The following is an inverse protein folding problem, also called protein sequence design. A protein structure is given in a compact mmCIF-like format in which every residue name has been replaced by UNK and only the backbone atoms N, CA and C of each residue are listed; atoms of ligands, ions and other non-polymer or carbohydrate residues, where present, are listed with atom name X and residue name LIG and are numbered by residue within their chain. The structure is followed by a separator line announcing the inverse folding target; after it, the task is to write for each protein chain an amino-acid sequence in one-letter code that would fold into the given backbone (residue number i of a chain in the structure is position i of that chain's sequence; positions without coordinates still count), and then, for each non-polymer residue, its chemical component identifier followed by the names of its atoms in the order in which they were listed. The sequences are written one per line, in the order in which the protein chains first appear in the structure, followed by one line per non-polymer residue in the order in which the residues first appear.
data_IF_561223124809
#
_entry.id   IF_561223124809
#
_cell.length_a   1.000
_cell.length_b   1.000
_cell.length_c   1.000
_cell.angle_alpha   90.00
_cell.angle_beta   90.00
_cell.angle_gamma   90.00
#
_symmetry.space_group_name_H-M   'P 1'
#
loop_
_entity.id
_entity.type
_entity.pdbx_description
1 polymer ?
#
# COMPACT_ATOMS: atom_id res chain seq x y z
N UNK A 1 19.64 23.00 -6.92
CA UNK A 1 19.03 21.37 -6.20
C UNK A 1 17.82 21.48 -5.77
N UNK A 2 16.69 20.79 -5.87
CA UNK A 2 15.68 21.00 -5.63
C UNK A 2 15.79 20.46 -3.87
N UNK A 3 14.92 21.54 -3.61
CA UNK A 3 14.47 21.42 -2.19
C UNK A 3 14.34 19.75 -1.30
N UNK A 4 14.35 19.30 -0.13
CA UNK A 4 14.56 18.48 -0.24
C UNK A 4 12.72 17.97 0.43
N UNK A 5 12.43 16.70 0.04
CA UNK A 5 10.76 16.39 0.04
C UNK A 5 10.54 15.51 1.27
N UNK A 6 11.69 15.53 2.70
CA UNK A 6 11.50 14.81 3.72
C UNK A 6 11.78 13.49 3.66
N UNK A 7 11.79 12.34 3.23
CA UNK A 7 11.94 11.46 2.62
C UNK A 7 13.33 10.62 3.80
N UNK A 8 12.43 9.27 4.42
CA UNK A 8 13.80 9.20 5.56
C UNK A 8 14.28 7.89 5.12
N UNK A 9 13.34 6.88 5.05
CA UNK A 9 14.19 5.67 5.23
C UNK A 9 13.04 4.71 4.63
N UNK A 10 13.32 3.04 3.83
CA UNK A 10 12.25 1.91 3.64
C UNK A 10 11.76 2.07 4.65
N UNK A 11 10.17 1.89 4.55
CA UNK A 11 9.30 1.23 5.92
C UNK A 11 9.15 -0.26 5.69
N UNK A 12 9.38 -0.89 4.25
CA UNK A 12 8.55 -2.25 3.76
C UNK A 12 9.09 -1.73 2.22
N UNK A 13 8.75 -2.95 1.75
CA UNK A 13 8.92 -3.43 0.28
C UNK A 13 7.98 -4.98 -0.07
N UNK A 14 7.11 -4.63 -0.94
CA UNK A 14 6.11 -5.30 -1.33
C UNK A 14 6.06 -5.90 -2.76
N UNK A 15 6.27 -7.60 -2.95
CA UNK A 15 6.32 -8.49 -3.32
C UNK A 15 5.10 -9.01 -3.84
N UNK A 16 5.21 -8.92 -5.34
CA UNK A 16 3.46 -9.56 -5.93
C UNK A 16 4.31 -10.84 -6.37
N UNK A 17 3.43 -12.36 -6.08
CA UNK A 17 3.97 -13.75 -6.88
C UNK A 17 2.71 -14.23 -7.20
N UNK A 18 2.85 -15.46 -7.78
CA UNK A 18 2.12 -16.26 -8.62
C UNK A 18 0.79 -16.88 -7.73
N UNK A 19 -0.06 -17.45 -8.60
CA UNK A 19 -1.06 -17.97 -8.07
C UNK A 19 -0.58 -19.17 -7.31
N UNK A 20 -1.18 -19.18 -5.91
CA UNK A 20 -0.74 -20.53 -5.09
C UNK A 20 1.00 -20.19 -4.67
N UNK A 21 1.43 -19.07 -4.90
CA UNK A 21 3.20 -19.38 -4.66
C UNK A 21 3.67 -18.13 -3.38
N UNK A 22 2.47 -17.67 -2.58
CA UNK A 22 2.37 -16.97 -1.43
C UNK A 22 3.52 -18.22 -0.17
N UNK A 23 2.76 -18.61 -0.42
CA UNK A 23 3.77 -19.74 1.00
C UNK A 23 4.75 -20.37 0.98
N UNK A 24 5.21 -20.55 -0.87
CA UNK A 24 6.31 -21.03 -0.91
C UNK A 24 7.14 -20.33 -0.81
N UNK A 25 6.80 -18.65 -0.82
CA UNK A 25 7.74 -17.30 -0.84
C UNK A 25 8.19 -17.09 0.45
N UNK A 26 7.23 -17.25 1.62
CA UNK A 26 6.76 -17.20 3.27
C UNK A 26 7.61 -18.07 3.29
N UNK A 27 8.23 -19.11 2.99
CA UNK A 27 8.71 -20.31 3.80
C UNK A 27 9.90 -20.14 3.54
N UNK A 28 10.59 -19.33 1.91
CA UNK A 28 12.05 -19.15 1.79
C UNK A 28 12.40 -18.16 2.94
N UNK A 29 11.92 -17.47 3.36
CA UNK A 29 11.72 -15.93 4.10
C UNK A 29 12.19 -16.54 5.33
N UNK A 30 11.40 -17.15 6.12
CA UNK A 30 11.53 -18.36 6.94
C UNK A 30 12.48 -19.14 7.16
N UNK A 31 12.71 -19.97 5.98
CA UNK A 31 14.07 -21.00 6.64
C UNK A 31 15.24 -20.62 5.85
N UNK A 32 15.25 -19.62 4.75
CA UNK A 32 16.97 -18.91 4.38
C UNK A 32 17.23 -17.80 5.21
N UNK A 33 16.11 -16.73 5.63
CA UNK A 33 16.66 -15.93 6.18
C UNK A 33 16.14 -15.71 7.80
N UNK A 34 15.79 -16.45 8.39
CA UNK A 34 14.84 -16.34 9.72
C UNK A 34 14.02 -14.92 10.26
N UNK A 35 13.03 -14.93 8.93
CA UNK A 35 11.77 -14.00 9.22
C UNK A 35 10.78 -14.93 9.62
N UNK A 36 10.06 -14.39 10.40
CA UNK A 36 8.63 -14.80 11.26
C UNK A 36 7.79 -14.04 10.36
N UNK A 37 6.70 -14.28 10.38
CA UNK A 37 5.25 -14.10 9.51
C UNK A 37 4.63 -13.19 10.95
N UNK A 38 4.64 -12.22 10.22
CA UNK A 38 3.90 -10.79 11.18
C UNK A 38 2.34 -10.99 11.26
N UNK A 39 1.97 -10.77 10.18
CA UNK A 39 0.85 -10.83 10.02
C UNK A 39 0.11 -11.37 8.51
N UNK A 40 -1.23 -12.00 8.90
CA UNK A 40 -1.56 -12.58 7.51
C UNK A 40 -3.27 -12.04 6.82
N UNK A 41 -3.44 -11.77 5.86
CA UNK A 41 -4.65 -11.14 5.24
C UNK A 41 -5.10 -12.09 4.12
N UNK A 42 -6.52 -12.50 4.31
CA UNK A 42 -6.90 -13.35 3.45
C UNK A 42 -8.04 -12.57 2.33
N UNK A 43 -8.63 -13.19 1.29
CA UNK A 43 -9.38 -12.62 0.55
C UNK A 43 -10.67 -11.95 1.35
N UNK A 44 -11.28 -12.52 2.34
CA UNK A 44 -12.24 -11.84 2.90
C UNK A 44 -11.95 -10.49 3.99
N UNK A 45 -10.71 -10.41 3.82
CA UNK A 45 -9.90 -9.27 4.52
C UNK A 45 -9.60 -8.20 3.49
N UNK A 46 -9.16 -8.52 2.22
CA UNK A 46 -8.97 -8.06 0.98
C UNK A 46 -9.73 -8.35 0.03
N UNK A 47 -11.14 -7.41 -0.19
CA UNK A 47 -11.74 -7.70 -1.19
C UNK A 47 -12.57 -6.40 -1.76
N UNK A 48 -12.63 -6.35 -2.60
CA UNK A 48 -13.93 -5.33 -3.49
C UNK A 48 -15.13 -5.78 -3.58
N UNK A 49 -15.79 -5.25 -4.40
CA UNK A 49 -16.87 -6.04 -4.73
C UNK A 49 -16.11 -7.03 -5.76
N UNK A 50 -15.20 -6.32 -6.83
CA UNK A 50 -14.59 -7.10 -7.98
C UNK A 50 -13.55 -7.85 -7.79
N UNK A 51 -12.33 -7.49 -7.02
CA UNK A 51 -11.29 -7.94 -7.15
C UNK A 51 -10.76 -8.76 -5.54
N UNK A 52 -9.96 -9.34 -5.31
CA UNK A 52 -9.42 -9.48 -4.10
C UNK A 52 -7.96 -10.29 -4.23
N UNK A 53 -7.30 -10.15 -3.00
CA UNK A 53 -5.62 -10.68 -3.06
C UNK A 53 -5.63 -11.22 -1.55
N UNK A 54 -4.53 -12.05 -1.38
CA UNK A 54 -4.22 -12.60 -0.01
C UNK A 54 -2.21 -12.37 -0.08
N UNK A 55 -2.44 -11.89 1.44
CA UNK A 55 -1.26 -11.17 1.68
C UNK A 55 -0.68 -11.61 2.99
N UNK A 56 0.70 -12.19 2.90
CA UNK A 56 1.05 -12.66 4.15
C UNK A 56 2.57 -11.50 4.97
N UNK A 57 3.00 -10.71 5.33
CA UNK A 57 3.90 -10.13 5.75
C UNK A 57 5.07 -11.12 6.46
N UNK A 58 6.27 -11.03 6.11
CA UNK A 58 7.51 -11.90 6.45
C UNK A 58 8.00 -10.39 7.62
N UNK A 59 8.31 -11.10 8.40
CA UNK A 59 9.37 -9.59 9.06
C UNK A 59 11.01 -10.58 9.65
N UNK A 60 11.77 -9.62 9.81
CA UNK A 60 13.21 -10.01 10.16
C UNK A 60 13.22 -9.85 11.34
N UNK A 61 13.52 -10.79 12.21
CA UNK A 61 14.89 -10.92 13.92
C UNK A 61 14.32 -9.61 13.86
N UNK A 62 15.04 -8.89 13.49
CA UNK A 62 15.45 -6.88 14.03
C UNK A 62 14.07 -6.26 13.93
N UNK A 63 13.04 -6.83 13.21
CA UNK A 63 11.96 -5.92 13.20
C UNK A 63 12.08 -4.83 11.97
N UNK A 64 13.09 -4.64 11.28
CA UNK A 64 13.83 -3.42 10.67
C UNK A 64 12.80 -3.86 8.97
N UNK A 65 12.94 -4.70 8.41
CA UNK A 65 12.56 -5.46 7.69
C UNK A 65 11.78 -5.89 7.63
N UNK A 66 10.45 -5.50 6.93
CA UNK A 66 9.05 -5.96 6.28
C UNK A 66 8.81 -6.20 5.10
N UNK A 67 8.34 -7.78 4.39
CA UNK A 67 7.97 -8.18 3.08
C UNK A 67 6.57 -8.39 2.97
N UNK A 68 6.08 -7.28 2.90
CA UNK A 68 4.60 -8.25 2.38
C UNK A 68 4.55 -8.69 1.16
N UNK A 69 4.22 -9.87 1.28
CA UNK A 69 4.16 -11.10 0.14
C UNK A 69 2.53 -11.12 -0.05
N UNK A 70 2.36 -10.83 -1.86
CA UNK A 70 1.52 -10.54 -1.86
C UNK A 70 0.55 -12.01 -3.27
N UNK A 71 -0.61 -12.68 -3.46
CA UNK A 71 -0.76 -13.37 -4.50
C UNK A 71 -2.40 -12.68 -5.23
N UNK A 72 -2.48 -13.48 -6.10
CA UNK A 72 -4.22 -13.38 -6.89
C UNK A 72 -5.10 -14.41 -5.81
N UNK A 73 -6.31 -13.53 -5.60
CA UNK A 73 -7.63 -14.46 -5.02
C UNK A 73 -8.12 -14.56 -5.95
N UNK A 74 -9.33 -15.26 -5.25
CA UNK A 74 -10.85 -15.40 -6.76
C UNK A 74 -11.25 -14.14 -6.55
N UNK A 75 -11.61 -13.50 -7.83
CA UNK A 75 -12.91 -12.28 -7.28
C UNK A 75 -13.66 -12.43 -8.90
N UNK A 76 -14.93 -11.41 -9.00
CA UNK A 76 -15.60 -11.32 -9.77
C UNK A 76 -14.83 -10.76 -11.32
N UNK A 77 -13.27 -10.02 -10.93
CA UNK A 77 -12.85 -9.61 -12.21
C UNK A 77 -11.69 -9.91 -11.83
N UNK A 78 -10.43 -9.56 -12.91
CA UNK A 78 -9.14 -9.98 -12.54
C UNK A 78 -8.70 -9.11 -11.62
N UNK A 79 -7.79 -9.64 -11.28
CA UNK A 79 -6.83 -8.92 -9.73
C UNK A 79 -5.81 -7.92 -10.35
N UNK A 80 -5.42 -6.86 -9.78
CA UNK A 80 -4.44 -5.94 -10.17
C UNK A 80 -3.23 -6.71 -10.12
N UNK A 81 -2.75 -7.71 -9.37
CA UNK A 81 -1.83 -8.72 -8.71
C UNK A 81 -1.64 -9.26 -10.12
N UNK A 82 -2.74 -9.94 -10.71
CA UNK A 82 -2.48 -10.51 -12.34
C UNK A 82 -1.98 -9.36 -13.20
N UNK A 83 -3.25 -8.48 -12.92
CA UNK A 83 -2.30 -6.94 -14.06
C UNK A 83 -0.95 -7.24 -13.89
N UNK A 84 -0.55 -7.08 -12.94
CA UNK A 84 1.34 -6.92 -12.31
C UNK A 84 1.84 -7.71 -13.18
N UNK A 85 1.59 -9.12 -12.78
CA UNK A 85 2.46 -10.56 -13.11
C UNK A 85 2.21 -10.38 -14.68
N UNK A 86 1.47 -9.90 -15.49
CA UNK A 86 1.69 -9.84 -17.18
C UNK A 86 2.44 -9.10 -17.81
N UNK A 87 2.06 -7.35 -16.64
CA UNK A 87 3.08 -6.50 -17.64
C UNK A 87 4.63 -6.46 -16.69
N UNK A 88 4.64 -7.18 -15.85
CA UNK A 88 6.08 -7.26 -15.60
C UNK A 88 6.92 -8.42 -15.66
N UNK A 89 6.14 -9.56 -16.41
CA UNK A 89 6.36 -10.63 -16.45
C UNK A 89 7.01 -12.00 -15.60
N UNK A 90 6.25 -11.64 -15.03
CA UNK A 90 6.27 -12.73 -13.28
C UNK A 90 6.52 -11.81 -12.25
N UNK A 91 6.96 -12.78 -11.02
CA UNK A 91 7.04 -12.28 -9.30
C UNK A 91 8.14 -10.86 -9.44
N UNK A 92 7.89 -10.45 -9.00
CA UNK A 92 8.49 -9.03 -8.40
C UNK A 92 7.71 -8.07 -7.43
N UNK A 93 8.92 -6.97 -7.21
CA UNK A 93 8.30 -5.48 -6.27
C UNK A 93 6.99 -4.99 -7.02
N UNK A 94 6.36 -4.97 -6.41
CA UNK A 94 4.87 -4.17 -6.64
C UNK A 94 4.96 -2.32 -6.38
N UNK A 95 5.97 -2.02 -4.75
CA UNK A 95 5.87 -1.10 -4.38
C UNK A 95 6.82 -1.27 -3.40
N UNK A 96 7.62 0.32 -2.77
CA UNK A 96 8.59 0.35 -1.68
C UNK A 96 7.58 1.60 -1.25
N UNK A 97 7.67 1.20 0.35
CA UNK A 97 7.09 2.10 1.08
C UNK A 97 8.23 3.33 1.74
N UNK A 98 8.01 4.06 1.81
CA UNK A 98 9.37 5.25 2.30
C UNK A 98 8.58 6.26 3.31
N UNK A 99 9.36 5.53 4.15
CA UNK A 99 9.08 6.92 5.82
C UNK A 99 9.32 8.26 5.95
N UNK A 100 8.24 9.17 6.48
CA UNK A 100 8.67 10.14 6.52
C UNK A 100 7.86 10.81 7.86
N UNK A 101 8.21 11.96 7.98
CA UNK A 101 7.79 12.91 9.74
C UNK A 101 6.85 13.42 9.52
N UNK A 102 6.48 14.03 8.57
CA UNK A 102 5.47 15.27 7.93
C UNK A 102 5.14 14.42 6.49
N UNK A 103 3.85 13.93 6.48
CA UNK A 103 3.32 13.84 5.31
C UNK A 103 2.88 14.66 4.23
N UNK A 104 2.30 15.59 5.06
CA UNK A 104 1.75 16.82 4.38
C UNK A 104 2.79 17.85 3.57
N UNK A 105 3.14 17.88 4.08
CA UNK A 105 4.85 18.49 3.98
C UNK A 105 5.69 17.95 2.67
N UNK A 106 5.88 16.39 3.19
CA UNK A 106 6.32 15.52 2.16
C UNK A 106 5.25 15.63 0.75
N UNK A 107 4.03 15.15 0.39
CA UNK A 107 2.95 15.03 -0.68
C UNK A 107 3.14 16.56 -1.04
N UNK A 108 3.05 17.70 -0.69
CA UNK A 108 2.94 18.80 -0.92
C UNK A 108 4.56 19.18 -2.05
N UNK A 109 5.73 18.47 -1.24
CA UNK A 109 6.73 19.00 -2.48
C UNK A 109 7.10 17.66 -3.27
N UNK A 110 6.67 16.86 -3.37
CA UNK A 110 6.26 15.79 -4.26
C UNK A 110 5.82 16.19 -5.33
N UNK A 111 4.10 16.62 -5.19
CA UNK A 111 3.46 17.29 -6.14
C UNK A 111 4.00 18.46 -6.88
N UNK A 112 4.70 19.18 -6.10
CA UNK A 112 5.65 20.49 -6.69
C UNK A 112 6.45 19.81 -7.86
N UNK A 113 7.29 18.99 -7.19
CA UNK A 113 7.98 18.19 -8.44
C UNK A 113 7.72 17.24 -9.26
N UNK A 114 6.24 17.80 -9.48
CA UNK A 114 5.56 16.80 -10.40
C UNK A 114 5.33 15.30 -10.74
N UNK A 115 5.58 15.32 -9.15
CA UNK A 115 5.28 13.64 -8.73
C UNK A 115 3.69 12.91 -8.90
N UNK A 116 3.21 12.25 -9.96
CA UNK A 116 1.64 12.16 -9.71
C UNK A 116 1.10 10.87 -8.57
N UNK A 117 0.29 11.30 -7.88
CA UNK A 117 -0.27 10.06 -6.53
C UNK A 117 -1.21 10.37 -7.08
N UNK A 118 -1.88 9.17 -6.49
CA UNK A 118 -3.61 8.18 -6.58
C UNK A 118 -4.18 9.19 -5.71
N UNK A 119 -5.27 9.39 -6.67
CA UNK A 119 -6.67 10.39 -5.66
C UNK A 119 -7.18 9.40 -5.34
N UNK A 120 -8.22 10.05 -4.16
CA UNK A 120 -9.16 8.99 -3.12
C UNK A 120 -10.71 10.50 -3.53
N UNK A 121 -11.52 9.32 -3.40
CA UNK A 121 -13.00 9.81 -3.45
C UNK A 121 -13.14 10.59 -1.85
N UNK A 122 -13.59 12.07 -2.27
CA UNK A 122 -13.94 12.67 -1.00
C UNK A 122 -14.70 12.03 -0.17
N UNK A 123 -15.54 10.89 -0.30
CA UNK A 123 -16.51 10.43 -0.10
C UNK A 123 -15.59 9.55 1.62
N UNK A 124 -14.47 8.97 1.33
CA UNK A 124 -13.57 8.22 1.96
C UNK A 124 -13.61 9.31 3.33
N UNK A 125 -13.31 10.70 3.64
CA UNK A 125 -13.31 11.65 4.98
C UNK A 125 -14.45 11.39 5.54
N UNK A 126 -15.25 11.42 4.68
CA UNK A 126 -16.76 11.89 5.55
C UNK A 126 -16.91 11.01 6.35
N UNK A 127 -16.60 9.62 6.73
CA UNK A 127 -16.36 8.88 7.65
C UNK A 127 -15.20 8.37 8.24
N UNK A 128 -14.18 9.26 8.01
CA UNK A 128 -13.19 8.61 8.65
C UNK A 128 -13.02 8.97 10.05
N UNK A 129 -13.30 10.24 10.64
CA UNK A 129 -13.68 10.06 11.89
C UNK A 129 -14.41 8.82 12.87
N UNK A 130 -15.23 8.29 12.43
CA UNK A 130 -15.94 7.40 13.00
C UNK A 130 -15.29 5.93 12.49
N UNK A 131 -14.43 5.64 12.05
CA UNK A 131 -13.28 4.79 11.45
C UNK A 131 -12.11 5.01 12.45
N UNK A 132 -11.71 5.80 12.68
CA UNK A 132 -10.55 5.84 13.43
C UNK A 132 -10.18 6.62 14.47
N UNK A 133 -11.00 7.39 14.73
CA UNK A 133 -11.60 8.41 15.85
C UNK A 133 -10.57 9.53 15.75
N UNK A 134 -9.93 10.49 16.83
CA UNK A 134 -9.71 11.70 16.75
C UNK A 134 -7.89 11.26 16.34
N UNK A 135 -7.31 12.12 15.34
CA UNK A 135 -6.20 12.06 15.06
C UNK A 135 -5.38 13.49 15.13
N UNK A 136 -4.08 13.48 14.97
CA UNK A 136 -3.69 14.93 15.20
C UNK A 136 -3.76 15.57 13.94
N UNK A 137 -4.10 15.28 12.76
CA UNK A 137 -3.39 15.82 11.59
C UNK A 137 -5.01 16.45 11.23
N UNK A 138 -5.59 17.28 10.32
CA UNK A 138 -6.61 18.28 9.84
C UNK A 138 -7.02 17.71 8.55
N UNK A 139 -8.01 16.83 8.90
CA UNK A 139 -8.95 16.15 7.90
C UNK A 139 -9.25 16.89 6.49
N UNK A 140 -9.27 18.12 6.82
CA UNK A 140 -9.45 19.07 5.45
C UNK A 140 -8.39 18.80 4.70
N UNK A 141 -6.97 18.74 5.43
CA UNK A 141 -5.70 18.67 4.75
C UNK A 141 -5.38 17.43 4.32
N UNK A 142 -5.82 16.65 4.71
CA UNK A 142 -6.03 14.79 4.48
C UNK A 142 -6.66 14.72 3.18
N UNK A 143 -7.64 15.31 3.26
CA UNK A 143 -8.55 14.72 2.11
C UNK A 143 -8.11 15.42 0.67
N UNK A 144 -7.49 17.19 0.81
CA UNK A 144 -7.20 18.16 -0.08
C UNK A 144 -5.51 16.73 -0.83
N UNK A 145 -4.94 16.22 0.09
CA UNK A 145 -4.08 15.78 -0.22
C UNK A 145 -4.19 14.19 -0.91
N UNK A 146 -5.08 13.84 -0.71
CA UNK A 146 -5.32 12.52 -0.81
C UNK A 146 -4.79 11.69 0.47
N UNK A 147 -4.64 11.82 1.27
CA UNK A 147 -3.90 10.76 2.68
C UNK A 147 -4.31 10.06 2.93
N UNK A 148 -4.18 8.61 2.97
CA UNK A 148 -5.58 7.56 3.65
C UNK A 148 -4.76 7.15 5.23
N UNK A 149 -6.02 6.97 5.98
CA UNK A 149 -5.26 7.01 7.35
C UNK A 149 -5.62 5.50 7.75
N UNK A 150 -5.16 4.78 8.50
CA UNK A 150 -5.57 3.48 9.52
C UNK A 150 -5.40 3.73 10.48
N UNK A 151 -5.75 2.81 11.51
CA UNK A 151 -5.76 2.68 12.98
C UNK A 151 -5.79 1.42 13.49
N UNK A 152 -5.06 1.18 14.44
CA UNK A 152 -4.76 -0.33 15.19
C UNK A 152 -4.53 0.33 16.37
N UNK A 153 -4.54 -0.73 17.45
CA UNK A 153 -4.65 -0.45 18.81
C UNK A 153 -3.59 -0.13 19.48
N UNK A 154 -2.24 0.12 18.68
CA UNK A 154 -1.20 0.69 19.36
C UNK A 154 -0.53 2.48 18.92
N UNK A 155 -2.00 2.81 17.46
CA UNK A 155 -1.82 3.61 17.28
C UNK A 155 -2.04 4.20 15.65
N UNK A 156 -2.19 5.37 14.86
CA UNK A 156 -2.63 5.34 13.33
C UNK A 156 -1.38 5.42 12.94
N UNK A 157 -1.57 5.29 11.43
CA UNK A 157 -0.82 5.36 10.31
C UNK A 157 -1.30 6.18 9.16
N UNK A 158 -0.81 6.90 8.25
CA UNK A 158 -1.26 7.80 6.92
C UNK A 158 -0.15 6.97 6.37
N UNK A 159 -0.83 7.44 5.03
CA UNK A 159 -0.36 6.69 3.68
C UNK A 159 -0.83 7.31 2.49
N UNK A 160 -0.48 7.31 1.39
CA UNK A 160 -0.45 7.73 -0.06
C UNK A 160 0.43 6.94 -0.67
N UNK A 161 -0.13 6.94 -2.22
CA UNK A 161 0.34 6.22 -3.43
C UNK A 161 0.58 6.98 -4.40
N UNK A 162 2.40 6.68 -4.64
CA UNK A 162 2.01 7.31 -6.46
C UNK A 162 1.46 6.61 -7.72
N UNK A 163 1.16 7.05 -8.86
CA UNK A 163 0.71 6.47 -10.07
C UNK A 163 2.05 5.28 -10.00
N UNK A 164 1.91 4.33 -10.97
CA UNK A 164 3.33 3.65 -11.84
C UNK A 164 3.82 4.70 -12.22
N UNK A 165 5.23 4.29 -11.91
CA UNK A 165 6.85 4.87 -12.42
C UNK A 165 6.60 5.20 -14.00
N UNK A 166 6.25 3.89 -14.33
CA UNK A 166 6.36 3.71 -15.71
C UNK A 166 5.00 3.39 -16.69
N UNK A 167 4.88 3.29 -17.97
CA UNK A 167 3.71 3.08 -18.84
C UNK A 167 2.63 1.99 -18.02
N UNK A 168 3.67 0.96 -18.33
CA UNK A 168 3.78 -0.48 -17.12
C UNK A 168 2.98 -0.30 -15.78
N UNK A 169 1.84 -0.88 -15.64
CA UNK A 169 1.49 -0.91 -14.22
C UNK A 169 1.86 -1.76 -12.98
N UNK A 170 3.33 -1.54 -12.80
CA UNK A 170 3.62 -2.48 -12.08
C UNK A 170 4.59 -1.61 -10.57
N UNK A 171 5.39 -1.21 -11.12
CA UNK A 171 6.42 -0.49 -9.94
C UNK A 171 5.37 0.85 -9.51
N UNK A 172 5.68 1.18 -8.12
CA UNK A 172 5.15 2.29 -7.41
C UNK A 172 5.46 2.48 -6.35
N UNK A 173 5.06 3.71 -5.71
CA UNK A 173 5.67 4.20 -4.56
C UNK A 173 4.71 4.60 -3.24
N UNK A 174 4.84 4.12 -2.27
CA UNK A 174 3.83 4.83 -0.86
C UNK A 174 4.71 5.49 -0.51
N UNK A 175 4.24 6.70 -0.02
CA UNK A 175 5.01 7.47 1.50
C UNK A 175 4.05 7.66 2.58
N UNK A 176 4.57 7.12 3.71
CA UNK A 176 4.45 6.50 4.70
C UNK A 176 4.53 7.36 6.29
N UNK A 177 3.89 7.91 7.47
CA UNK A 177 4.22 8.13 8.15
C UNK A 177 3.54 7.67 9.39
N UNK A 178 3.69 6.69 10.32
CA UNK A 178 3.35 6.25 11.65
C UNK A 178 3.52 7.08 12.77
N UNK A 179 1.95 7.18 13.12
CA UNK A 179 2.27 7.46 15.06
C UNK A 179 1.75 6.54 16.00
N UNK A 180 2.79 5.63 15.86
CA UNK A 180 2.66 4.41 16.50
C UNK A 180 2.21 3.13 15.90
N UNK A 181 1.55 3.34 14.95
CA UNK A 181 0.53 2.08 14.43
C UNK A 181 1.71 1.25 13.79
N UNK A 182 1.62 -0.53 14.03
CA UNK A 182 2.36 -1.59 13.39
C UNK A 182 1.51 -2.33 12.61
N UNK A 183 0.30 -1.97 11.64
CA UNK A 183 -0.34 -2.26 10.54
C UNK A 183 0.49 -1.74 9.71
N UNK A 184 -0.60 -2.02 8.11
CA UNK A 184 0.12 -2.22 6.87
C UNK A 184 -1.65 -1.64 6.07
N UNK A 185 -2.28 -0.86 6.72
CA UNK A 185 -3.42 -0.36 6.47
C UNK A 185 -4.51 -1.09 5.73
N UNK A 186 -5.00 -2.00 6.53
CA UNK A 186 -5.89 -3.07 6.56
C UNK A 186 -7.35 -2.54 5.99
N UNK A 187 -7.64 -1.13 7.01
CA UNK A 187 -8.52 -0.69 6.16
C UNK A 187 -8.45 0.44 5.01
N UNK A 188 -7.55 0.76 5.28
CA UNK A 188 -6.82 1.52 3.71
C UNK A 188 -7.26 0.90 2.44
N UNK A 189 -6.74 -0.54 2.59
CA UNK A 189 -6.45 -1.60 1.36
C UNK A 189 -7.44 -1.25 0.53
N UNK A 190 -8.91 -1.23 1.28
CA UNK A 190 -10.38 -0.95 0.14
C UNK A 190 -10.35 0.08 -0.40
N UNK A 191 -10.31 1.79 0.10
CA UNK A 191 -9.83 2.56 -0.79
C UNK A 191 -8.42 3.02 -1.59
N UNK A 192 -7.81 2.32 -1.01
CA UNK A 192 -6.67 1.90 -2.07
C UNK A 192 -7.05 1.20 -3.59
N UNK A 193 -7.45 0.24 -2.96
CA UNK A 193 -7.96 -1.07 -4.52
C UNK A 193 -9.36 -0.11 -4.79
N UNK A 194 -10.04 0.47 -4.60
CA UNK A 194 -10.84 1.46 -4.97
C UNK A 194 -10.16 2.48 -5.95
N UNK A 195 -9.14 2.84 -5.63
CA UNK A 195 -8.41 4.20 -6.50
C UNK A 195 -7.30 3.46 -7.76
N UNK A 196 -6.87 2.70 -7.53
CA UNK A 196 -6.44 0.96 -8.26
C UNK A 196 -7.27 0.78 -9.49
N UNK A 197 -8.17 0.66 -8.88
CA UNK A 197 -8.91 -0.20 -9.89
C UNK A 197 -9.70 0.50 -10.64
N UNK A 198 -9.95 2.25 -10.28
CA UNK A 198 -10.37 3.39 -10.94
C UNK A 198 -9.46 3.26 -12.30
N UNK A 199 -7.85 3.17 -12.09
CA UNK A 199 -6.73 3.33 -12.89
C UNK A 199 -6.95 2.31 -13.98
N UNK A 200 -7.19 1.27 -13.34
CA UNK A 200 -7.17 -0.13 -14.69
C UNK A 200 -8.24 -0.11 -15.31
N UNK A 201 -9.22 0.39 -14.52
CA UNK A 201 -10.42 1.09 -15.42
C UNK A 201 -10.05 1.72 -16.82
N UNK A 202 -9.44 2.82 -16.32
CA UNK A 202 -9.11 4.10 -17.32
C UNK A 202 -7.73 3.03 -18.23
N UNK A 203 -7.73 2.26 -18.07
CA UNK A 203 -6.12 1.39 -18.88
C UNK A 203 -7.18 0.45 -19.31
N UNK A 204 -8.07 0.31 -18.95
CA UNK A 204 -8.84 -0.96 -20.09
C UNK A 204 -8.79 -2.26 -19.41
N UNK A 205 -8.26 -2.64 -18.77
CA UNK A 205 -7.60 -3.62 -18.07
C UNK A 205 -8.61 -4.78 -16.80
N UNK A 206 -9.72 -4.05 -16.23
CA UNK A 206 -10.69 -4.15 -15.26
C UNK A 206 -11.92 -4.84 -15.49
#
# INVERSE_FOLDING_TARGET
PSPRVGLVRIDHCVGNVGWNEMDRWCDYYAKALGFTQLIGFDDKDISTEYTALRSKVMQSASGKVKMPINEPAEGLKRSQIEEYLDFYGGAGIQHVAIATDDIAATVRALRANGVELLETPGTYYDTLGERVGAIEEDVAVLRELSILVDKDDLGYMLQIFTKPLQDRPTLFFEIIQRRGSLSFGKGNFKALFVSIEQEQAKRGNL
#
